data_IF_819362427649
#
_entry.id   IF_819362427649
#
_cell.length_a   1.000
_cell.length_b   1.000
_cell.length_c   1.000
_cell.angle_alpha   90.00
_cell.angle_beta   90.00
_cell.angle_gamma   90.00
#
_symmetry.space_group_name_H-M   'P 1'
#
loop_
_entity.id
_entity.type
_entity.pdbx_description
1 polymer ?
#
# COMPACT_ATOMS: atom_id res chain seq x y z
N UNK A 1 11.94 -3.52 -23.24
CA UNK A 1 12.45 -1.96 -23.25
C UNK A 1 13.56 -2.17 -23.11
N UNK A 2 14.61 -0.83 -23.83
CA UNK A 2 16.00 -0.64 -23.69
C UNK A 2 16.46 -0.32 -22.65
N UNK A 3 17.31 -1.37 -21.22
CA UNK A 3 17.80 -0.95 -20.42
C UNK A 3 19.27 -1.23 -20.12
N UNK A 4 19.94 0.06 -20.67
CA UNK A 4 21.33 0.06 -20.60
C UNK A 4 21.67 0.47 -19.69
N UNK A 5 22.40 -0.73 -18.35
CA UNK A 5 23.30 -0.66 -17.34
C UNK A 5 24.94 -0.77 -17.40
N UNK A 6 25.35 0.04 -16.53
CA UNK A 6 26.27 -0.73 -16.66
C UNK A 6 26.87 -1.89 -15.94
N UNK A 7 27.38 -2.46 -16.05
CA UNK A 7 27.69 -4.29 -15.11
C UNK A 7 28.91 -4.02 -14.85
N UNK A 8 29.90 -3.68 -15.22
CA UNK A 8 31.56 -3.31 -14.69
C UNK A 8 31.75 -1.85 -14.62
N UNK A 9 32.26 -1.78 -13.58
CA UNK A 9 33.28 -0.50 -13.29
C UNK A 9 32.04 0.69 -12.52
N UNK A 10 32.43 2.15 -12.65
CA UNK A 10 31.74 3.28 -12.21
C UNK A 10 31.35 2.53 -10.96
N UNK A 11 29.85 2.60 -10.12
CA UNK A 11 29.39 2.49 -8.70
C UNK A 11 29.17 0.91 -8.25
N UNK A 12 29.48 0.07 -9.64
CA UNK A 12 29.28 -1.08 -9.33
C UNK A 12 30.76 -1.93 -8.78
N UNK A 13 31.80 -0.66 -9.10
CA UNK A 13 33.32 -1.11 -8.78
C UNK A 13 33.81 -0.27 -7.38
N UNK A 14 33.00 0.61 -7.08
CA UNK A 14 32.94 1.54 -5.50
C UNK A 14 32.13 0.83 -4.52
N UNK A 15 31.17 0.78 -4.54
CA UNK A 15 30.68 0.54 -3.77
C UNK A 15 30.50 -0.84 -3.29
N UNK A 16 30.73 -1.28 -2.30
CA UNK A 16 31.32 -2.77 -1.58
C UNK A 16 29.72 -3.45 -1.75
N UNK A 17 28.58 -2.93 -1.57
CA UNK A 17 27.33 -3.05 -1.12
C UNK A 17 26.99 -4.04 -2.67
N UNK A 18 27.34 -3.27 -3.70
CA UNK A 18 26.90 -4.00 -5.17
C UNK A 18 27.61 -5.68 -5.33
N UNK A 19 28.80 -5.61 -5.02
CA UNK A 19 29.10 -7.09 -5.19
C UNK A 19 28.34 -8.06 -4.38
N UNK A 20 27.98 -7.61 -3.29
CA UNK A 20 26.76 -8.29 -2.28
C UNK A 20 25.86 -8.56 -3.34
N UNK A 21 25.06 -7.87 -3.72
CA UNK A 21 23.73 -7.83 -4.31
C UNK A 21 24.06 -8.63 -5.28
N UNK A 22 24.80 -8.63 -6.31
CA UNK A 22 24.86 -9.44 -7.59
C UNK A 22 25.07 -10.90 -6.78
N UNK A 23 25.79 -11.55 -5.88
CA UNK A 23 25.78 -12.43 -5.08
C UNK A 23 24.59 -13.48 -5.30
N UNK A 24 24.07 -12.39 -4.42
CA UNK A 24 22.85 -12.86 -3.70
C UNK A 24 21.84 -12.91 -4.86
N UNK A 25 21.71 -11.89 -5.36
CA UNK A 25 20.92 -12.07 -7.23
C UNK A 25 21.41 -13.01 -7.87
N UNK A 26 22.26 -14.13 -7.68
CA UNK A 26 23.05 -14.81 -8.39
C UNK A 26 23.48 -14.29 -10.05
N UNK A 27 24.11 -12.93 -10.14
CA UNK A 27 23.93 -12.46 -11.49
C UNK A 27 25.27 -12.58 -11.73
N UNK A 28 25.75 -13.30 -13.17
CA UNK A 28 26.93 -13.25 -13.40
C UNK A 28 27.37 -11.94 -14.47
N UNK A 29 26.47 -11.72 -15.65
CA UNK A 29 26.57 -11.06 -16.67
C UNK A 29 25.42 -9.96 -17.09
N UNK A 30 25.73 -8.77 -17.67
CA UNK A 30 24.87 -7.36 -17.93
C UNK A 30 23.48 -8.26 -18.20
N UNK A 31 23.55 -9.21 -19.39
CA UNK A 31 22.41 -9.79 -20.26
C UNK A 31 20.98 -10.02 -18.72
N UNK A 32 21.68 -10.85 -17.77
CA UNK A 32 21.41 -11.43 -17.01
C UNK A 32 20.20 -10.57 -15.77
N UNK A 33 21.45 -9.83 -15.77
CA UNK A 33 21.07 -8.12 -14.78
C UNK A 33 19.75 -7.65 -15.42
N UNK A 34 19.64 -7.25 -16.58
CA UNK A 34 18.61 -6.45 -17.61
C UNK A 34 17.13 -7.16 -17.71
N UNK A 35 17.74 -8.47 -17.90
CA UNK A 35 16.70 -8.91 -17.74
C UNK A 35 15.84 -9.32 -16.34
N UNK A 36 16.51 -9.54 -15.34
CA UNK A 36 16.14 -9.10 -13.62
C UNK A 36 15.66 -8.19 -13.57
N UNK A 37 16.24 -6.85 -13.99
CA UNK A 37 15.30 -5.42 -14.20
C UNK A 37 14.40 -5.41 -14.72
N UNK A 38 13.84 -5.58 -16.23
CA UNK A 38 12.56 -6.39 -16.61
C UNK A 38 11.95 -6.87 -15.62
N UNK A 39 12.07 -8.26 -15.39
CA UNK A 39 11.16 -8.98 -15.11
C UNK A 39 10.44 -8.32 -13.52
N UNK A 40 11.67 -7.66 -12.97
CA UNK A 40 10.86 -6.81 -11.25
C UNK A 40 9.72 -6.15 -11.84
N UNK A 41 10.62 -5.01 -12.79
CA UNK A 41 9.68 -4.13 -13.02
C UNK A 41 8.04 -4.89 -13.91
N UNK A 42 8.20 -5.69 -14.18
CA UNK A 42 6.88 -6.59 -14.87
C UNK A 42 5.76 -7.08 -13.66
N UNK A 43 6.38 -7.27 -12.85
CA UNK A 43 5.86 -8.46 -11.37
C UNK A 43 5.63 -6.76 -10.60
N UNK A 44 6.22 -5.74 -10.53
CA UNK A 44 5.83 -4.21 -9.91
C UNK A 44 4.69 -4.08 -10.59
N UNK A 45 4.46 -3.80 -11.48
CA UNK A 45 3.34 -3.37 -12.41
C UNK A 45 2.30 -4.05 -12.67
N UNK A 46 2.49 -5.64 -12.34
CA UNK A 46 1.31 -6.75 -12.11
C UNK A 46 0.82 -6.14 -10.57
N UNK A 47 1.51 -6.00 -9.67
CA UNK A 47 1.16 -6.06 -8.26
C UNK A 47 0.70 -4.60 -8.27
N UNK A 48 0.78 -3.51 -8.57
CA UNK A 48 0.32 -2.67 -8.88
C UNK A 48 -0.95 -2.53 -9.16
N UNK A 49 -1.70 -2.63 -10.68
CA UNK A 49 -2.41 -3.32 -11.33
C UNK A 49 -3.94 -4.15 -10.10
N UNK A 50 -3.04 -5.09 -9.75
CA UNK A 50 -3.69 -6.16 -8.85
C UNK A 50 -4.53 -5.66 -7.63
N UNK A 51 -3.45 -4.38 -6.66
CA UNK A 51 -3.73 -3.64 -5.84
C UNK A 51 -4.74 -2.52 -6.16
N UNK A 52 -4.52 -2.25 -7.09
CA UNK A 52 -5.92 -1.21 -7.82
C UNK A 52 -6.94 -1.71 -7.92
N UNK A 53 -7.13 -2.90 -8.40
CA UNK A 53 -8.19 -3.39 -9.00
C UNK A 53 -8.97 -4.53 -7.97
N UNK A 54 -7.94 -4.67 -7.07
CA UNK A 54 -8.89 -5.48 -5.69
C UNK A 54 -9.45 -5.13 -4.85
N UNK A 55 -10.28 -5.34 -4.01
CA UNK A 55 -11.28 -4.74 -3.33
C UNK A 55 -10.74 -4.91 -1.85
N UNK A 56 -9.90 -5.64 -1.90
CA UNK A 56 -9.01 -6.04 -0.25
C UNK A 56 -8.30 -4.48 0.07
N UNK A 57 -7.79 -3.48 -0.47
CA UNK A 57 -7.16 -2.41 -0.11
C UNK A 57 -7.91 -1.47 -0.23
N UNK A 58 -9.16 -1.56 -0.96
CA UNK A 58 -10.21 -0.72 -1.19
C UNK A 58 -11.17 -0.37 0.21
N UNK A 59 -11.24 -1.89 0.36
CA UNK A 59 -12.28 -2.04 2.19
C UNK A 59 -11.46 -2.10 3.29
N UNK A 60 -10.03 -1.95 3.24
CA UNK A 60 -8.97 -1.37 4.28
C UNK A 60 -8.83 0.01 4.10
N UNK A 61 -8.82 0.79 3.50
CA UNK A 61 -9.32 2.33 3.15
C UNK A 61 -9.95 2.47 3.62
N UNK A 62 -11.36 2.15 2.74
CA UNK A 62 -12.85 2.86 3.50
C UNK A 62 -12.88 2.47 4.98
N UNK A 63 -12.23 1.17 5.63
CA UNK A 63 -12.46 1.33 7.23
C UNK A 63 -11.29 2.38 8.10
N UNK A 64 -10.27 2.09 7.16
CA UNK A 64 -10.20 3.10 8.25
C UNK A 64 -10.24 5.17 7.90
N UNK A 65 -10.73 5.31 6.97
CA UNK A 65 -11.38 6.50 6.64
C UNK A 65 -12.87 6.59 7.75
N UNK A 66 -13.77 5.47 7.90
CA UNK A 66 -14.50 5.50 9.01
C UNK A 66 -14.38 5.70 10.24
N UNK A 67 -13.19 5.04 10.40
CA UNK A 67 -12.31 5.48 11.98
C UNK A 67 -12.41 6.24 12.07
N UNK A 68 -11.12 7.26 11.20
CA UNK A 68 -10.85 8.66 10.95
C UNK A 68 -12.11 9.24 10.93
N UNK A 69 -12.87 9.19 10.82
CA UNK A 69 -14.27 9.91 10.37
C UNK A 69 -15.24 10.22 12.07
N UNK A 70 -15.20 8.58 12.70
CA UNK A 70 -15.34 8.62 13.36
C UNK A 70 -15.06 9.32 14.65
N UNK A 71 -13.38 8.89 14.70
CA UNK A 71 -12.33 9.55 15.89
C UNK A 71 -12.06 11.18 16.06
N UNK A 72 -12.62 11.54 14.55
CA UNK A 72 -12.12 13.00 14.27
C UNK A 72 -13.76 13.49 14.74
N UNK A 73 -14.92 13.30 15.30
CA UNK A 73 -16.06 13.59 15.35
C UNK A 73 -16.46 13.17 17.14
N UNK A 74 -15.45 13.01 17.66
CA UNK A 74 -15.22 12.47 19.58
C UNK A 74 -15.93 10.83 19.08
N UNK A 75 -15.85 10.27 18.40
CA UNK A 75 -15.88 8.52 18.91
C UNK A 75 -15.01 7.87 19.70
N UNK A 76 -15.19 7.08 20.71
CA UNK A 76 -14.48 6.80 21.83
C UNK A 76 -13.26 5.10 21.15
N UNK A 77 -12.72 4.78 21.49
CA UNK A 77 -11.72 3.28 21.29
C UNK A 77 -13.00 2.50 21.11
N UNK A 78 -13.71 2.71 22.48
CA UNK A 78 -14.55 1.42 22.72
C UNK A 78 -16.36 1.61 22.00
N UNK A 79 -16.85 2.31 21.25
CA UNK A 79 -17.49 2.78 20.79
C UNK A 79 -17.51 2.79 19.06
N UNK A 80 -16.22 2.57 18.77
CA UNK A 80 -15.82 2.02 16.84
C UNK A 80 -16.43 1.25 16.45
N UNK A 81 -16.22 -0.14 16.95
CA UNK A 81 -17.06 -1.13 16.22
C UNK A 81 -18.86 -0.58 16.24
N UNK A 82 -19.25 -0.38 16.74
CA UNK A 82 -21.14 -0.08 16.63
C UNK A 82 -20.87 1.62 15.91
N UNK A 83 -20.04 1.93 15.93
CA UNK A 83 -20.11 3.56 15.30
C UNK A 83 -20.00 3.12 13.60
N UNK A 84 -18.87 2.02 13.62
CA UNK A 84 -18.20 2.38 12.21
C UNK A 84 -19.61 0.95 11.04
N UNK A 85 -19.68 0.35 11.92
CA UNK A 85 -20.87 -0.87 11.79
C UNK A 85 -22.27 0.05 11.35
N UNK A 86 -22.78 1.24 11.82
CA UNK A 86 -23.81 2.04 11.30
C UNK A 86 -23.17 2.67 10.35
N UNK A 87 -21.98 3.38 9.83
CA UNK A 87 -21.41 3.92 9.05
C UNK A 87 -21.56 3.40 7.83
N UNK A 88 -21.19 1.86 7.65
CA UNK A 88 -21.35 1.13 6.52
C UNK A 88 -22.60 0.99 5.91
N UNK A 89 -23.56 1.18 6.46
CA UNK A 89 -24.93 0.88 6.04
C UNK A 89 -25.13 2.35 5.21
N UNK A 90 -24.78 3.60 5.80
CA UNK A 90 -24.96 4.85 4.81
C UNK A 90 -24.26 4.74 3.98
N UNK A 91 -24.85 5.28 2.52
CA UNK A 91 -24.35 5.54 1.15
C UNK A 91 -23.18 6.75 1.42
N UNK A 92 -23.28 7.69 1.88
CA UNK A 92 -22.33 8.90 2.55
C UNK A 92 -22.14 9.29 3.55
N UNK A 93 -21.32 8.51 4.23
CA UNK A 93 -21.62 8.93 5.72
C UNK A 93 -20.42 10.34 5.81
N UNK A 94 -21.07 10.81 6.71
CA UNK A 94 -20.59 12.13 6.75
C UNK A 94 -20.18 12.54 8.23
N UNK A 95 -19.89 13.85 8.97
CA UNK A 95 -19.46 14.02 10.21
C UNK A 95 -20.95 15.05 10.79
N UNK A 96 -22.28 14.98 10.22
CA UNK A 96 -23.42 15.08 11.16
C UNK A 96 -24.12 13.60 11.77
N UNK A 97 -23.90 12.26 10.63
CA UNK A 97 -24.18 11.58 10.52
C UNK A 97 -23.34 10.38 11.92
N UNK A 98 -21.89 10.86 12.01
CA UNK A 98 -21.28 10.40 13.11
C UNK A 98 -21.69 10.68 14.47
N UNK A 99 -22.19 12.24 14.44
CA UNK A 99 -22.52 12.84 15.37
C UNK A 99 -24.00 12.17 16.07
N UNK A 100 -24.60 12.22 15.15
CA UNK A 100 -26.35 11.63 15.24
C UNK A 100 -26.38 10.17 16.20
N UNK A 101 -25.36 9.26 15.37
CA UNK A 101 -24.74 7.97 15.46
C UNK A 101 -24.34 8.33 17.15
N UNK A 102 -23.69 8.61 17.90
CA UNK A 102 -23.02 8.97 18.89
C UNK A 102 -24.17 9.50 20.01
N UNK A 103 -25.07 10.10 19.82
CA UNK A 103 -26.07 10.69 20.36
C UNK A 103 -26.82 9.25 20.63
N UNK A 104 -27.26 8.93 19.81
CA UNK A 104 -28.40 7.40 19.80
C UNK A 104 -27.53 6.52 20.70
N UNK A 105 -26.30 6.40 20.48
CA UNK A 105 -25.56 4.87 21.20
C UNK A 105 -25.12 5.76 23.01
N UNK A 106 -24.96 6.43 23.40
CA UNK A 106 -24.70 7.36 24.66
C UNK A 106 -26.17 7.92 25.22
N UNK A 107 -27.35 7.55 24.70
CA UNK A 107 -28.64 7.71 25.43
C UNK A 107 -28.57 5.95 25.70
#
# INVERSE_FOLDING_TARGET
>A
LPVPIGFVGGANKVLPLVAINKQIAAIHNTQEEMALIAAVGLAQNLAALKALVTEGIQKGHMNLQLKSLALSNGAQDFELPQVINQLRQLKNPDSRAVKQILKTIRR
#
